data_IF_958396031331
#
_entry.id   IF_958396031331
#
_cell.length_a   1.000
_cell.length_b   1.000
_cell.length_c   1.000
_cell.angle_alpha   90.00
_cell.angle_beta   90.00
_cell.angle_gamma   90.00
#
_symmetry.space_group_name_H-M   'P 1'
#
loop_
_entity.id
_entity.type
_entity.pdbx_description
1 polymer ?
#
# COMPACT_ATOMS: atom_id res chain seq x y z
N UNK A 1 9.62 27.63 -12.70
CA UNK A 1 11.14 27.79 -12.79
C UNK A 1 11.15 29.00 -11.64
N UNK A 2 11.63 28.10 -10.44
CA UNK A 2 12.41 29.06 -9.90
C UNK A 2 13.40 28.12 -8.91
N UNK A 3 14.75 28.83 -9.08
CA UNK A 3 16.08 27.87 -9.17
C UNK A 3 16.91 28.25 -7.61
N UNK A 4 16.94 27.39 -7.17
CA UNK A 4 18.25 27.12 -6.21
C UNK A 4 19.40 27.70 -6.51
N UNK A 5 20.06 28.84 -5.52
CA UNK A 5 21.23 28.99 -5.75
C UNK A 5 21.61 29.63 -4.28
N UNK A 6 22.74 28.72 -3.57
CA UNK A 6 23.53 29.25 -2.70
C UNK A 6 24.70 30.23 -2.67
N UNK A 7 24.91 30.79 -1.39
CA UNK A 7 26.70 31.25 -1.09
C UNK A 7 26.58 31.02 0.04
N UNK A 8 27.79 30.79 0.56
CA UNK A 8 28.44 30.76 1.47
C UNK A 8 29.43 31.26 1.80
N UNK A 9 29.54 32.28 3.18
CA UNK A 9 30.68 32.90 3.25
C UNK A 9 30.80 32.63 4.63
N UNK A 10 32.41 31.90 5.15
CA UNK A 10 33.11 32.75 6.48
C UNK A 10 33.56 33.20 6.56
N UNK A 11 34.03 34.70 7.33
CA UNK A 11 35.16 34.09 8.48
C UNK A 11 34.90 34.94 10.08
N UNK A 12 35.36 33.96 10.67
CA UNK A 12 35.96 34.68 12.02
C UNK A 12 35.41 35.35 13.10
N UNK A 13 34.84 35.06 13.94
CA UNK A 13 34.85 35.92 15.46
C UNK A 13 34.42 35.25 16.36
N UNK A 14 35.45 34.22 17.54
CA UNK A 14 35.30 34.37 19.03
C UNK A 14 34.68 35.49 19.91
N UNK A 15 33.97 35.84 20.65
CA UNK A 15 33.95 36.33 22.21
C UNK A 15 34.29 35.00 23.13
N UNK A 16 35.48 34.52 23.80
CA UNK A 16 36.06 34.07 25.27
C UNK A 16 34.89 34.79 26.07
N UNK A 17 34.06 34.38 26.82
CA UNK A 17 33.47 35.05 28.22
C UNK A 17 32.34 33.88 28.47
N UNK A 18 32.95 32.51 29.35
CA UNK A 18 31.69 31.85 30.33
C UNK A 18 32.58 31.57 31.94
N UNK A 19 32.70 32.38 32.88
CA UNK A 19 33.49 32.31 33.83
C UNK A 19 32.49 30.96 34.49
N UNK A 20 33.53 29.80 35.03
CA UNK A 20 33.45 28.95 35.69
C UNK A 20 32.72 29.43 36.52
N UNK A 21 31.73 29.16 37.32
CA UNK A 21 31.19 29.60 38.52
C UNK A 21 31.40 27.77 39.38
N UNK A 22 32.61 28.00 40.32
CA UNK A 22 32.96 26.63 40.98
C UNK A 22 31.75 26.21 42.03
N UNK A 23 30.73 25.97 41.91
CA UNK A 23 29.87 25.71 43.16
C UNK A 23 30.80 24.43 44.24
N UNK A 24 31.84 24.79 45.06
CA UNK A 24 32.46 23.91 46.16
C UNK A 24 31.05 23.08 47.01
N UNK A 25 30.65 21.90 46.79
CA UNK A 25 29.93 20.89 47.36
C UNK A 25 30.52 20.68 48.17
N UNK A 26 30.30 20.73 49.47
CA UNK A 26 31.35 20.04 50.58
C UNK A 26 30.66 19.19 50.91
N UNK A 27 30.23 17.84 49.75
CA UNK A 27 29.96 16.47 49.92
C UNK A 27 30.38 15.37 51.10
N UNK A 28 29.81 15.24 52.19
CA UNK A 28 30.01 14.48 53.07
C UNK A 28 29.85 12.95 52.66
N UNK A 29 31.44 12.19 52.34
CA UNK A 29 31.74 11.06 51.53
C UNK A 29 30.43 9.48 51.87
N UNK A 30 29.50 10.21 52.67
CA UNK A 30 28.74 8.76 53.51
C UNK A 30 27.40 9.20 52.57
N UNK A 31 27.13 10.36 52.19
CA UNK A 31 25.98 10.68 51.57
C UNK A 31 25.58 10.14 49.76
N UNK A 32 27.22 10.13 48.98
CA UNK A 32 26.87 10.27 48.11
C UNK A 32 27.06 8.52 47.29
N UNK A 33 27.13 7.31 48.54
CA UNK A 33 26.74 6.35 48.11
C UNK A 33 25.03 5.72 47.88
N UNK A 34 24.37 6.50 48.95
CA UNK A 34 23.00 6.46 49.02
C UNK A 34 22.33 7.39 47.90
N UNK A 35 22.89 8.32 47.73
CA UNK A 35 22.43 9.09 46.20
C UNK A 35 23.06 8.04 44.78
N UNK A 36 24.14 7.67 44.52
CA UNK A 36 24.15 7.53 43.55
C UNK A 36 22.63 5.91 43.60
N UNK A 37 22.74 5.48 44.51
CA UNK A 37 22.08 4.01 44.95
C UNK A 37 20.79 4.69 44.64
N UNK A 38 19.93 5.48 44.85
CA UNK A 38 18.36 5.78 44.74
C UNK A 38 18.52 6.51 42.99
N UNK A 39 19.85 7.16 42.31
CA UNK A 39 19.79 7.65 40.94
C UNK A 39 19.73 6.23 40.01
N UNK A 40 20.11 5.15 40.54
CA UNK A 40 20.63 3.65 39.66
C UNK A 40 18.73 3.02 40.09
N UNK A 41 18.59 3.38 40.99
CA UNK A 41 16.80 2.88 40.97
C UNK A 41 15.88 3.50 40.54
N UNK A 42 16.44 4.97 40.16
CA UNK A 42 15.22 5.93 39.30
C UNK A 42 15.09 5.50 37.89
N UNK A 43 16.76 5.26 37.60
CA UNK A 43 16.87 4.75 35.81
C UNK A 43 16.59 3.47 35.81
N UNK A 44 16.38 2.53 36.98
CA UNK A 44 15.33 1.09 36.48
C UNK A 44 13.74 1.30 36.31
N UNK A 45 13.29 2.10 37.37
CA UNK A 45 11.66 2.55 37.41
C UNK A 45 11.36 3.45 35.68
N UNK A 46 12.39 4.39 35.07
CA UNK A 46 12.01 4.53 34.06
C UNK A 46 12.29 4.07 32.54
N UNK A 47 12.65 2.50 32.65
CA UNK A 47 12.35 2.41 31.66
C UNK A 47 10.96 2.16 31.29
N UNK A 48 10.03 2.87 30.76
CA UNK A 48 8.95 2.07 30.31
C UNK A 48 9.04 0.86 29.47
N UNK A 49 8.17 -0.76 29.47
CA UNK A 49 8.05 -1.26 28.95
C UNK A 49 7.77 -0.73 27.66
N UNK A 50 8.66 -0.15 26.91
CA UNK A 50 8.23 -0.93 25.53
C UNK A 50 7.80 -2.14 25.06
N UNK A 51 6.59 -2.75 25.68
CA UNK A 51 5.89 -3.49 25.00
C UNK A 51 5.96 -2.97 24.02
N UNK A 52 6.42 -3.59 22.89
CA UNK A 52 5.96 -3.44 21.55
C UNK A 52 4.67 -4.44 21.04
N UNK A 53 3.51 -3.70 21.01
CA UNK A 53 2.25 -4.29 20.84
C UNK A 53 2.88 -5.02 19.51
N UNK A 54 3.26 -6.10 19.04
CA UNK A 54 3.25 -6.77 18.01
C UNK A 54 1.86 -7.11 18.33
N UNK A 55 1.31 -6.77 17.21
CA UNK A 55 0.03 -6.84 16.43
C UNK A 55 0.02 -8.17 16.35
N UNK A 56 -0.62 -9.42 16.59
CA UNK A 56 -1.05 -10.57 16.53
C UNK A 56 -2.02 -10.27 15.21
N UNK A 57 -1.09 -9.83 13.80
CA UNK A 57 -1.98 -10.03 12.67
C UNK A 57 -2.55 -11.46 12.29
N UNK A 58 -4.23 -11.64 12.80
CA UNK A 58 -5.04 -12.26 12.30
C UNK A 58 -3.91 -12.69 10.55
N UNK A 59 -3.37 -13.55 10.60
CA UNK A 59 -2.89 -13.75 9.05
C UNK A 59 -4.80 -14.74 8.37
N UNK A 60 -5.53 -13.51 7.91
CA UNK A 60 -6.45 -13.61 6.73
C UNK A 60 -5.92 -13.64 5.60
N UNK A 61 -5.84 -14.97 4.50
CA UNK A 61 -5.55 -14.67 3.51
C UNK A 61 -6.14 -13.40 2.81
N UNK A 62 -5.17 -12.94 1.88
CA UNK A 62 -5.69 -11.90 0.79
C UNK A 62 -6.94 -12.43 -0.10
N UNK A 63 -8.03 -11.47 -0.02
CA UNK A 63 -8.90 -12.08 -0.95
C UNK A 63 -9.21 -10.84 -1.57
N UNK A 64 -9.65 -10.86 -2.95
CA UNK A 64 -10.58 -10.05 -4.11
C UNK A 64 -11.72 -9.74 -4.09
N UNK A 65 -12.40 -8.86 -3.56
CA UNK A 65 -13.99 -8.92 -4.02
C UNK A 65 -14.11 -8.06 -5.07
N UNK A 66 -14.97 -8.26 -5.91
CA UNK A 66 -15.81 -7.72 -6.79
C UNK A 66 -17.12 -7.87 -6.63
N UNK A 67 -17.74 -6.25 -7.59
CA UNK A 67 -18.65 -5.68 -7.15
C UNK A 67 -19.00 -4.91 -8.66
N UNK A 68 -20.54 -5.58 -9.06
CA UNK A 68 -20.75 -4.31 -9.91
C UNK A 68 -21.23 -3.40 -9.26
N UNK A 69 -20.87 -1.88 -10.49
CA UNK A 69 -21.43 -0.68 -9.92
C UNK A 69 -22.35 -0.48 -10.60
N UNK A 70 -23.28 -1.50 -11.60
CA UNK A 70 -24.28 -1.19 -12.59
C UNK A 70 -24.78 -2.21 -13.12
N UNK A 71 -26.15 -2.14 -13.17
CA UNK A 71 -26.92 -3.92 -13.90
C UNK A 71 -25.30 -4.00 -15.37
N UNK A 72 -25.74 -5.15 -15.79
CA UNK A 72 -24.94 -5.76 -16.90
C UNK A 72 -25.54 -5.74 -17.83
N UNK A 73 -25.86 -5.12 -19.14
CA UNK A 73 -26.15 -5.33 -20.26
C UNK A 73 -25.83 -5.87 -21.50
N UNK A 74 -26.13 -6.07 -22.78
CA UNK A 74 -25.93 -6.68 -23.80
C UNK A 74 -24.69 -5.93 -24.71
N UNK A 75 -24.14 -5.85 -25.20
CA UNK A 75 -23.32 -4.35 -25.85
C UNK A 75 -22.90 -3.38 -25.00
N UNK A 76 -22.83 -3.49 -24.21
CA UNK A 76 -22.85 -1.90 -23.51
C UNK A 76 -21.73 -2.37 -22.19
N UNK A 77 -20.67 -2.08 -21.98
CA UNK A 77 -19.67 -2.29 -21.00
C UNK A 77 -19.92 -2.08 -19.31
N UNK A 78 -19.93 -3.14 -18.90
CA UNK A 78 -20.43 -2.96 -17.74
C UNK A 78 -19.55 -2.05 -16.72
N UNK A 79 -20.08 -1.65 -16.11
CA UNK A 79 -18.68 -1.71 -14.79
C UNK A 79 -18.57 -1.87 -12.96
N UNK A 80 -17.31 -2.50 -12.89
CA UNK A 80 -17.16 -2.89 -11.47
C UNK A 80 -15.94 -2.70 -11.15
N UNK A 81 -16.02 -2.65 -9.62
CA UNK A 81 -14.56 -2.45 -8.77
C UNK A 81 -14.36 -3.65 -8.36
N UNK A 82 -12.98 -4.32 -8.39
CA UNK A 82 -12.52 -5.12 -7.84
C UNK A 82 -11.40 -4.47 -6.31
N UNK A 83 -11.60 -4.98 -5.50
CA UNK A 83 -10.87 -4.11 -4.29
C UNK A 83 -9.81 -5.74 -3.81
N UNK A 84 -9.13 -6.06 -3.57
CA UNK A 84 -7.89 -6.49 -2.40
C UNK A 84 -8.26 -6.00 -1.39
N UNK A 85 -8.59 -7.15 -0.51
CA UNK A 85 -8.51 -7.27 1.19
C UNK A 85 -7.26 -7.75 1.22
N UNK A 86 -6.73 -7.41 2.51
CA UNK A 86 -5.90 -7.59 3.75
C UNK A 86 -4.38 -7.90 2.39
N UNK A 87 -3.90 -6.93 1.53
CA UNK A 87 -2.40 -7.48 1.14
C UNK A 87 -1.53 -8.01 1.91
N UNK A 88 -0.96 -9.19 1.37
CA UNK A 88 0.30 -9.27 1.74
C UNK A 88 1.35 -8.05 2.38
N UNK A 89 1.75 -7.36 1.82
CA UNK A 89 2.05 -5.87 1.45
C UNK A 89 1.34 -4.49 2.12
N UNK A 90 0.41 -4.98 3.02
CA UNK A 90 -0.32 -3.72 3.62
C UNK A 90 0.32 -2.89 4.87
N UNK A 91 1.98 -3.65 5.27
CA UNK A 91 2.41 -2.84 5.80
C UNK A 91 3.84 -1.96 4.48
N UNK A 92 3.54 -2.31 3.76
CA UNK A 92 4.33 -1.45 2.46
C UNK A 92 3.06 -0.50 1.55
N UNK A 93 3.87 -0.19 0.92
CA UNK A 93 2.97 1.32 -0.13
C UNK A 93 2.60 0.60 -1.23
N UNK A 94 2.36 -0.90 -1.37
CA UNK A 94 1.93 -1.15 -2.72
C UNK A 94 0.74 -1.20 -3.52
N UNK A 95 0.30 -1.24 -4.44
CA UNK A 95 -0.59 -0.71 -5.39
C UNK A 95 -0.68 -2.20 -6.17
N UNK A 96 -2.12 -1.92 -6.67
CA UNK A 96 -2.47 -2.90 -7.77
C UNK A 96 -2.90 -2.74 -9.06
N UNK A 97 -2.33 -3.41 -9.87
CA UNK A 97 -3.47 -3.39 -11.13
C UNK A 97 -4.37 -4.40 -11.48
N UNK A 98 -5.47 -4.29 -11.80
CA UNK A 98 -6.79 -5.58 -12.51
C UNK A 98 -6.29 -5.63 -13.68
N UNK A 99 -5.83 -7.04 -14.21
CA UNK A 99 -5.86 -7.67 -15.32
C UNK A 99 -7.17 -8.57 -15.88
N UNK A 100 -7.61 -8.64 -16.41
CA UNK A 100 -9.01 -9.55 -17.15
C UNK A 100 -8.55 -9.97 -18.70
N UNK A 101 -9.10 -11.13 -18.44
CA UNK A 101 -8.94 -12.08 -19.74
C UNK A 101 -9.81 -10.82 -20.83
N UNK A 102 -9.20 -11.35 -21.89
CA UNK A 102 -9.87 -10.66 -23.20
C UNK A 102 -11.47 -11.70 -23.56
N UNK A 103 -11.71 -11.28 -24.57
CA UNK A 103 -13.12 -12.41 -24.91
C UNK A 103 -12.13 -12.91 -26.51
N UNK A 104 -11.70 -14.40 -25.85
CA UNK A 104 -11.36 -15.15 -26.52
C UNK A 104 -11.54 -16.62 -26.45
N UNK A 105 -10.94 -17.62 -27.39
CA UNK A 105 -11.17 -19.19 -27.25
C UNK A 105 -11.13 -19.96 -26.18
N UNK A 106 -9.17 -19.32 -25.69
CA UNK A 106 -9.16 -19.76 -24.71
C UNK A 106 -9.30 -19.02 -23.14
N UNK A 107 -9.27 -19.50 -22.07
CA UNK A 107 -9.69 -18.81 -20.65
C UNK A 107 -8.42 -18.85 -20.01
N UNK A 108 -8.42 -18.16 -19.39
CA UNK A 108 -7.56 -17.73 -17.72
C UNK A 108 -7.29 -18.75 -17.11
N UNK A 109 -6.22 -19.35 -16.83
CA UNK A 109 -5.96 -20.82 -15.47
C UNK A 109 -6.19 -20.33 -14.29
N UNK A 110 -6.48 -21.01 -13.24
CA UNK A 110 -6.74 -20.33 -11.77
C UNK A 110 -5.01 -20.01 -10.92
N UNK A 111 -3.96 -20.84 -11.72
CA UNK A 111 -3.14 -21.06 -11.61
C UNK A 111 -2.27 -20.27 -12.07
N UNK A 112 -2.80 -19.42 -13.44
CA UNK A 112 -2.35 -18.24 -13.98
C UNK A 112 -1.10 -18.42 -14.92
N UNK A 113 -1.18 -19.93 -15.48
CA UNK A 113 -0.19 -20.73 -15.93
C UNK A 113 0.15 -20.36 -17.71
N UNK A 114 -1.12 -19.61 -18.09
CA UNK A 114 -1.22 -18.94 -19.33
C UNK A 114 -1.51 -17.75 -19.78
N UNK A 115 -1.12 -16.79 -18.75
CA UNK A 115 -1.20 -15.31 -18.81
C UNK A 115 -0.86 -14.74 -19.57
N UNK A 116 0.55 -15.04 -20.32
CA UNK A 116 1.41 -14.45 -21.21
C UNK A 116 0.86 -15.13 -22.70
N UNK A 117 0.02 -16.57 -22.90
CA UNK A 117 -0.45 -16.71 -23.56
C UNK A 117 -1.97 -16.20 -24.47
N UNK A 118 -2.18 -15.01 -23.28
CA UNK A 118 -4.03 -15.05 -23.53
C UNK A 118 -3.81 -13.36 -23.65
N UNK A 119 -4.77 -12.38 -24.76
CA UNK A 119 -4.87 -10.77 -24.44
C UNK A 119 -5.21 -10.36 -23.09
N UNK A 120 -5.11 -9.62 -22.23
CA UNK A 120 -5.33 -9.11 -21.04
C UNK A 120 -5.40 -7.57 -21.49
N UNK A 121 -6.63 -7.17 -20.59
CA UNK A 121 -7.11 -5.71 -20.42
C UNK A 121 -6.22 -5.47 -19.04
N UNK A 122 -5.66 -4.55 -18.99
CA UNK A 122 -4.98 -4.14 -17.94
C UNK A 122 -5.85 -2.56 -17.17
N UNK A 123 -6.08 -2.25 -15.77
CA UNK A 123 -6.92 -1.25 -15.05
C UNK A 123 -6.25 -0.68 -13.97
N UNK A 124 -5.71 0.06 -14.24
CA UNK A 124 -5.07 1.02 -12.75
C UNK A 124 -6.05 1.08 -11.73
N UNK A 125 -5.07 1.27 -10.64
CA UNK A 125 -5.97 1.63 -9.39
C UNK A 125 -6.03 2.58 -9.35
N UNK A 126 -7.36 3.36 -8.12
CA UNK A 126 -8.03 4.39 -8.39
C UNK A 126 -7.14 5.84 -7.70
N UNK A 127 -5.96 5.16 -7.44
CA UNK A 127 -4.87 5.97 -6.94
C UNK A 127 -4.59 6.67 -8.27
N UNK A 128 -4.35 6.60 -9.35
CA UNK A 128 -3.86 6.38 -10.63
C UNK A 128 -5.01 7.15 -11.11
N UNK A 129 -6.40 6.42 -11.97
CA UNK A 129 -7.08 6.18 -12.31
C UNK A 129 -8.36 7.60 -11.57
N UNK A 130 -7.78 8.70 -11.73
CA UNK A 130 -8.38 10.10 -11.41
C UNK A 130 -9.96 9.85 -12.11
N UNK A 131 -10.28 9.41 -12.97
CA UNK A 131 -11.77 9.76 -13.62
C UNK A 131 -12.24 8.92 -12.82
N UNK A 132 -12.48 7.57 -12.72
CA UNK A 132 -13.04 6.75 -12.02
C UNK A 132 -13.05 6.84 -10.56
N UNK A 133 -12.25 7.83 -9.48
CA UNK A 133 -12.12 7.58 -8.38
C UNK A 133 -13.81 7.75 -7.93
N UNK A 134 -14.73 8.80 -8.34
CA UNK A 134 -15.93 8.68 -8.25
C UNK A 134 -16.72 7.50 -7.80
N UNK A 135 -16.35 7.06 -8.29
CA UNK A 135 -17.12 5.80 -7.92
C UNK A 135 -16.85 4.59 -6.57
N UNK A 136 -15.73 5.11 -5.67
CA UNK A 136 -15.61 4.94 -4.46
C UNK A 136 -14.97 5.75 -3.88
N UNK A 137 -15.93 5.81 -2.67
CA UNK A 137 -15.90 6.80 -1.08
C UNK A 137 -14.89 6.30 -0.40
N UNK A 138 -14.27 5.36 -0.79
CA UNK A 138 -13.39 4.78 0.38
C UNK A 138 -12.12 5.17 0.30
N UNK A 139 -11.30 5.57 1.38
CA UNK A 139 -9.81 6.19 1.26
C UNK A 139 -8.64 5.03 0.59
N UNK A 140 -9.37 3.36 0.29
CA UNK A 140 -8.63 2.33 0.25
C UNK A 140 -8.96 2.56 -1.33
N UNK A 141 -7.95 3.82 -1.97
CA UNK A 141 -7.69 3.53 -3.80
C UNK A 141 -6.25 3.00 -4.22
N UNK A 142 -5.94 2.77 -3.79
CA UNK A 142 -4.40 2.36 -3.98
C UNK A 142 -4.72 0.18 -3.76
N UNK A 143 -5.58 -0.35 -3.35
CA UNK A 143 -6.14 -1.40 -3.47
C UNK A 143 -7.51 -1.71 -4.32
N UNK A 144 -7.74 -0.76 -4.80
CA UNK A 144 -9.03 -0.94 -5.39
C UNK A 144 -9.05 -0.28 -7.15
N UNK A 145 -9.55 -0.98 -8.34
CA UNK A 145 -9.72 -0.54 -9.59
C UNK A 145 -11.32 -0.61 -9.82
N UNK A 146 -11.55 0.26 -10.97
CA UNK A 146 -12.54 0.16 -11.26
C UNK A 146 -12.21 -0.26 -13.37
N UNK A 147 -13.12 -1.20 -13.55
CA UNK A 147 -12.95 -2.29 -14.65
C UNK A 147 -14.33 -2.30 -15.21
N UNK A 148 -14.15 -2.82 -16.68
CA UNK A 148 -15.34 -2.07 -17.85
C UNK A 148 -15.09 -3.79 -17.96
N UNK A 149 -16.37 -4.42 -19.04
CA UNK A 149 -16.10 -5.44 -19.55
C UNK A 149 -17.66 -5.68 -20.60
N UNK A 150 -17.08 -5.81 -21.71
CA UNK A 150 -18.17 -6.06 -22.95
C UNK A 150 -19.05 -7.69 -23.39
N UNK A 151 -20.27 -7.64 -22.63
CA UNK A 151 -20.89 -9.02 -23.42
C UNK A 151 -21.36 -8.84 -24.68
N UNK A 152 -21.42 -9.55 -25.35
CA UNK A 152 -22.07 -9.74 -26.72
C UNK A 152 -23.70 -10.20 -26.62
N UNK A 153 -23.66 -11.35 -26.25
CA UNK A 153 -24.59 -12.33 -25.75
C UNK A 153 -25.37 -12.17 -24.22
N UNK A 154 -27.17 -12.31 -23.82
CA UNK A 154 -27.07 -12.64 -22.66
C UNK A 154 -27.36 -13.50 -21.81
N UNK A 155 -27.64 -13.38 -20.79
CA UNK A 155 -27.33 -15.08 -20.09
C UNK A 155 -26.12 -14.69 -19.17
N UNK A 156 -25.95 -15.70 -18.50
CA UNK A 156 -24.75 -16.20 -17.12
C UNK A 156 -23.29 -16.07 -18.33
N UNK A 157 -22.66 -15.07 -17.30
CA UNK A 157 -21.27 -14.75 -18.28
C UNK A 157 -20.44 -14.59 -16.88
N UNK A 158 -19.32 -14.99 -16.99
CA UNK A 158 -17.78 -15.37 -16.08
C UNK A 158 -17.06 -14.06 -16.43
N UNK A 159 -16.32 -13.35 -15.51
CA UNK A 159 -14.84 -12.80 -15.21
C UNK A 159 -14.11 -13.20 -15.04
N UNK A 160 -12.80 -13.54 -15.63
CA UNK A 160 -11.56 -13.95 -15.44
C UNK A 160 -10.59 -13.12 -15.20
N UNK A 161 -10.05 -12.83 -14.28
CA UNK A 161 -8.90 -11.74 -13.74
C UNK A 161 -7.83 -12.23 -13.29
N UNK A 162 -6.93 -11.64 -13.03
CA UNK A 162 -5.89 -11.21 -11.37
C UNK A 162 -6.23 -9.96 -11.32
N UNK A 163 -5.69 -9.83 -9.52
CA UNK A 163 -5.52 -8.56 -8.95
C UNK A 163 -3.32 -9.30 -9.00
N UNK A 164 -3.01 -7.72 -9.76
CA UNK A 164 -1.68 -7.73 -9.52
C UNK A 164 -1.20 -6.61 -8.26
N UNK A 165 -0.56 -7.36 -7.00
CA UNK A 165 -0.15 -6.47 -6.11
C UNK A 165 1.25 -6.50 -5.99
N UNK A 166 1.70 -5.14 -6.11
CA UNK A 166 3.27 -4.97 -5.97
C UNK A 166 3.79 -3.84 -5.05
N UNK A 167 5.08 -3.62 -5.11
CA UNK A 167 5.50 -2.23 -4.49
C UNK A 167 7.13 -2.25 -4.70
N UNK A 168 7.70 -1.47 -4.48
CA UNK A 168 9.40 -1.12 -4.97
C UNK A 168 9.28 -1.05 -6.44
N UNK A 169 9.18 0.31 -6.71
CA UNK A 169 10.13 0.66 -7.80
C UNK A 169 11.36 0.54 -7.93
N UNK A 170 12.10 -0.37 -8.92
CA UNK A 170 13.34 0.08 -9.24
C UNK A 170 13.75 0.89 -10.53
N UNK A 171 14.55 1.70 -10.31
CA UNK A 171 14.10 2.54 -11.67
C UNK A 171 15.74 2.02 -11.97
N UNK A 172 15.11 1.06 -12.75
CA UNK A 172 15.57 0.58 -14.41
C UNK A 172 14.89 0.49 -15.47
N UNK A 173 15.34 0.27 -16.89
CA UNK A 173 14.74 1.03 -17.93
C UNK A 173 13.67 0.24 -18.28
N UNK A 174 13.36 -0.86 -17.01
CA UNK A 174 12.00 -1.23 -17.02
C UNK A 174 11.65 -0.96 -16.11
N UNK A 175 9.96 -0.97 -15.36
CA UNK A 175 9.63 -0.63 -14.22
C UNK A 175 9.11 -2.35 -14.21
N UNK A 176 10.15 -2.74 -13.07
CA UNK A 176 10.05 -3.85 -12.73
C UNK A 176 9.43 -3.56 -11.34
N UNK A 177 8.88 -4.34 -10.38
CA UNK A 177 8.34 -3.85 -9.20
C UNK A 177 9.08 -5.09 -8.83
N UNK A 178 9.50 -4.35 -7.62
CA UNK A 178 10.58 -5.35 -6.69
C UNK A 178 10.11 -6.54 -6.12
N UNK A 179 9.11 -6.81 -5.73
CA UNK A 179 7.69 -7.31 -5.51
C UNK A 179 6.77 -7.79 -5.44
N UNK A 180 6.45 -8.33 -6.19
CA UNK A 180 4.79 -8.83 -6.53
C UNK A 180 4.47 -9.69 -6.36
N UNK A 181 3.02 -9.80 -6.39
CA UNK A 181 1.76 -10.77 -6.08
C UNK A 181 0.79 -10.66 -6.71
N UNK A 182 0.61 -12.25 -7.14
CA UNK A 182 -1.00 -12.23 -8.18
C UNK A 182 -1.72 -12.94 -7.76
N UNK A 183 -3.14 -12.37 -7.28
CA UNK A 183 -4.25 -12.83 -7.05
C UNK A 183 -5.43 -13.47 -8.07
N UNK A 184 -5.81 -14.59 -8.49
CA UNK A 184 -6.95 -14.95 -9.47
C UNK A 184 -8.04 -14.62 -9.08
N UNK A 185 -8.90 -14.23 -9.76
CA UNK A 185 -10.87 -14.18 -9.35
C UNK A 185 -11.52 -14.53 -10.38
N UNK A 186 -13.01 -15.29 -10.02
CA UNK A 186 -13.61 -15.20 -10.95
C UNK A 186 -15.19 -14.35 -10.53
N UNK A 187 -15.87 -13.77 -11.53
CA UNK A 187 -16.94 -13.55 -11.17
C UNK A 187 -17.95 -13.64 -11.75
N UNK A 188 -19.23 -14.56 -11.67
CA UNK A 188 -20.02 -14.80 -12.81
C UNK A 188 -21.20 -13.28 -12.43
N UNK A 189 -21.35 -13.27 -13.59
CA UNK A 189 -21.90 -11.65 -13.69
C UNK A 189 -23.28 -12.19 -15.03
N UNK A 190 -25.06 -11.72 -14.24
CA UNK A 190 -25.72 -12.34 -15.37
C UNK A 190 -25.89 -10.48 -16.41
N UNK A 191 -26.21 -10.90 -17.33
CA UNK A 191 -26.22 -9.37 -18.44
C UNK A 191 -27.80 -9.99 -18.97
N UNK A 192 -28.19 -8.86 -19.01
CA UNK A 192 -29.72 -8.85 -19.93
C UNK A 192 -29.93 -8.08 -20.95
N UNK A 193 -30.27 -8.64 -21.97
CA UNK A 193 -31.06 -8.34 -22.45
C UNK A 193 -31.32 -6.79 -23.04
N UNK A 194 -30.89 -6.09 -24.17
CA UNK A 194 -31.37 -4.71 -24.43
C UNK A 194 -32.42 -4.65 -25.01
N UNK A 195 -33.47 -4.34 -24.22
CA UNK A 195 -35.37 -3.86 -24.74
C UNK A 195 -34.87 -2.96 -25.40
#
# INVERSE_FOLDING_TARGET
MIAWEGQGFSPYNCPKSLRRIALTVVCNLTQLKNAFQIIVFFLLILLPACEGKESTKSQTEPTVVVKLLDSSRVNQPLKAIAILLDSEFTNKNSQIFVALEENGEDTLKKDLSNEYELAMEFFANLEIDSFNQKWLQSKDKRHSAVFGKTFANPGKNTIRGYVWDFYGFEVTDSIIPSQSRKYYFEFEVHTMDNK
#
